data_IF_287037864299
#
_entry.id   IF_287037864299
#
_cell.length_a   1.000
_cell.length_b   1.000
_cell.length_c   1.000
_cell.angle_alpha   90.00
_cell.angle_beta   90.00
_cell.angle_gamma   90.00
#
_symmetry.space_group_name_H-M   'P 1'
#
loop_
_entity.id
_entity.type
_entity.pdbx_description
1 polymer ?
#
# COMPACT_ATOMS: atom_id res chain seq x y z
N UNK A 1 2.39 13.35 -0.21
CA UNK A 1 3.57 12.61 -1.97
C UNK A 1 4.62 11.69 -1.25
N UNK A 2 5.01 10.54 -1.70
CA UNK A 2 6.33 9.87 -1.21
C UNK A 2 7.24 10.73 -1.57
N UNK A 3 8.38 10.57 -1.27
CA UNK A 3 9.56 11.65 -1.66
C UNK A 3 10.41 10.57 -2.84
N UNK A 4 10.57 11.13 -3.79
CA UNK A 4 10.86 10.78 -4.98
C UNK A 4 12.44 9.95 -4.50
N UNK A 5 12.56 8.85 -3.95
CA UNK A 5 13.92 8.09 -3.58
C UNK A 5 14.01 7.01 -4.40
N UNK A 6 15.00 7.28 -5.52
CA UNK A 6 15.77 6.37 -6.51
C UNK A 6 15.69 4.77 -6.52
N UNK A 7 14.85 4.23 -7.40
CA UNK A 7 15.37 2.72 -7.10
C UNK A 7 16.25 2.42 -7.75
N UNK A 8 16.40 1.47 -6.81
CA UNK A 8 18.04 0.62 -7.25
C UNK A 8 18.66 0.46 -8.47
N UNK A 9 19.37 0.74 -9.27
CA UNK A 9 20.28 0.16 -10.38
C UNK A 9 20.59 -1.14 -9.83
N UNK A 10 19.76 -2.46 -10.60
CA UNK A 10 20.17 -3.89 -10.40
C UNK A 10 21.52 -3.75 -11.95
N UNK A 11 22.64 -4.06 -11.11
CA UNK A 11 23.40 -4.32 -11.91
C UNK A 11 23.58 -5.90 -12.38
N UNK A 12 23.30 -6.40 -13.81
CA UNK A 12 23.91 -7.51 -13.95
C UNK A 12 23.85 -7.63 -15.77
N UNK A 13 25.40 -7.41 -16.07
CA UNK A 13 25.95 -7.35 -17.62
C UNK A 13 25.54 -8.75 -17.85
N UNK A 14 24.68 -8.19 -18.78
CA UNK A 14 24.54 -9.43 -20.21
C UNK A 14 23.61 -8.49 -21.86
N UNK A 15 24.72 -8.32 -22.46
CA UNK A 15 24.03 -7.44 -23.74
C UNK A 15 22.45 -8.12 -24.46
N UNK A 16 21.33 -7.65 -23.62
CA UNK A 16 19.93 -7.75 -23.79
C UNK A 16 19.96 -6.48 -24.79
N UNK A 17 19.18 -6.58 -25.98
CA UNK A 17 18.62 -5.66 -26.55
C UNK A 17 17.79 -4.61 -25.55
N UNK A 18 18.13 -3.22 -25.83
CA UNK A 18 17.42 -2.50 -24.50
C UNK A 18 16.05 -2.14 -25.51
N UNK A 19 15.27 -2.53 -25.78
CA UNK A 19 13.66 -2.61 -26.19
C UNK A 19 13.24 -1.95 -24.68
N UNK A 20 12.99 -0.56 -24.69
CA UNK A 20 12.35 -0.08 -23.85
C UNK A 20 10.76 -0.82 -23.87
N UNK A 21 10.32 -1.64 -22.56
CA UNK A 21 9.15 -2.04 -22.87
C UNK A 21 7.94 -1.11 -23.08
N UNK A 22 7.94 -0.56 -24.27
CA UNK A 22 6.43 0.38 -23.75
C UNK A 22 5.36 -0.29 -22.84
N UNK A 23 5.44 0.67 -21.41
CA UNK A 23 4.27 0.37 -20.53
C UNK A 23 3.04 0.53 -21.33
N UNK A 24 2.38 -0.83 -21.53
CA UNK A 24 1.01 -0.89 -21.95
C UNK A 24 -0.04 0.47 -21.52
N UNK A 25 -1.13 0.64 -22.10
CA UNK A 25 -2.01 1.22 -22.23
C UNK A 25 -2.54 0.81 -20.69
N UNK A 26 -2.73 -0.22 -20.66
CA UNK A 26 -3.07 -0.70 -19.14
C UNK A 26 -2.31 -0.59 -17.38
N UNK A 27 -0.96 -0.19 -18.00
CA UNK A 27 0.14 -0.39 -16.92
C UNK A 27 -0.28 1.71 -16.76
N UNK A 28 -0.02 2.27 -17.54
CA UNK A 28 -0.53 3.75 -17.65
C UNK A 28 -1.45 4.15 -17.10
N UNK A 29 -3.23 3.57 -17.74
CA UNK A 29 -4.19 4.10 -16.90
C UNK A 29 -4.32 4.16 -15.37
N UNK A 30 -4.04 2.52 -15.15
CA UNK A 30 -4.64 1.97 -13.62
C UNK A 30 -3.70 1.49 -12.95
N UNK A 31 -2.32 1.45 -13.07
CA UNK A 31 -1.35 1.29 -12.11
C UNK A 31 -0.79 2.32 -11.18
N UNK A 32 -0.94 1.95 -10.08
CA UNK A 32 -0.65 3.05 -9.01
C UNK A 32 0.73 2.42 -8.13
N UNK A 33 1.46 2.85 -7.34
CA UNK A 33 2.92 2.23 -6.46
C UNK A 33 1.75 2.85 -5.17
N UNK A 34 2.42 1.49 -4.15
CA UNK A 34 1.81 1.80 -3.44
C UNK A 34 2.91 2.06 -2.03
N UNK A 35 3.64 2.88 -1.57
CA UNK A 35 4.46 2.50 -0.37
C UNK A 35 4.54 1.99 0.63
N UNK A 36 4.68 0.73 1.84
CA UNK A 36 4.67 0.30 2.64
C UNK A 36 5.81 0.22 3.58
N UNK A 37 5.69 0.48 5.11
CA UNK A 37 6.45 0.31 6.14
C UNK A 37 5.73 0.05 7.20
N UNK A 38 6.40 -0.45 8.31
CA UNK A 38 6.40 -0.76 9.57
C UNK A 38 7.15 0.42 10.51
N UNK A 39 6.51 0.84 11.80
CA UNK A 39 7.11 2.15 12.54
C UNK A 39 6.80 1.37 14.18
N UNK A 40 7.72 0.78 14.93
CA UNK A 40 7.34 0.10 16.45
C UNK A 40 7.03 1.68 17.04
N UNK A 41 6.18 1.86 17.66
CA UNK A 41 5.67 3.14 18.44
C UNK A 41 6.39 2.52 19.63
N UNK A 42 6.93 1.67 20.24
CA UNK A 42 7.48 0.80 21.56
C UNK A 42 8.88 1.08 21.45
N UNK A 43 9.65 1.10 20.35
CA UNK A 43 11.34 0.61 20.32
C UNK A 43 11.66 1.66 19.51
N UNK A 44 11.05 2.68 18.55
CA UNK A 44 10.91 3.26 17.73
C UNK A 44 11.82 2.84 16.07
N UNK A 45 12.04 1.42 16.47
CA UNK A 45 12.69 0.94 14.74
C UNK A 45 11.54 1.27 13.87
N UNK A 46 12.23 1.64 12.62
CA UNK A 46 10.92 1.60 11.13
C UNK A 46 11.71 0.79 10.07
N UNK A 47 11.10 -0.10 9.85
CA UNK A 47 11.27 -0.80 8.61
C UNK A 47 12.02 -0.37 7.37
N UNK A 48 12.73 -0.38 6.47
CA UNK A 48 12.97 -0.26 5.35
C UNK A 48 11.43 -0.18 4.54
N UNK A 49 11.35 0.88 3.55
CA UNK A 49 10.21 1.38 3.05
C UNK A 49 9.98 -0.14 1.80
N UNK A 50 8.89 -0.20 1.40
CA UNK A 50 8.57 -1.36 0.43
C UNK A 50 7.79 -0.93 -0.60
N UNK A 51 8.30 -0.80 -1.76
CA UNK A 51 7.16 -0.43 -3.16
C UNK A 51 6.48 -1.78 -3.94
N UNK A 52 5.32 -1.31 -3.66
CA UNK A 52 4.20 -2.41 -4.93
C UNK A 52 3.13 -1.62 -5.74
N UNK A 53 3.41 -2.02 -7.01
CA UNK A 53 2.87 -1.30 -8.16
C UNK A 53 1.20 -2.60 -7.87
N UNK A 54 0.28 -1.98 -7.93
CA UNK A 54 -0.94 -2.21 -8.28
C UNK A 54 -2.18 -1.73 -8.91
N UNK A 55 -3.10 -2.24 -9.27
CA UNK A 55 -3.77 -1.83 -9.79
C UNK A 55 -5.82 -1.49 -9.51
N UNK A 56 -5.40 -2.19 -8.02
CA UNK A 56 -6.81 -2.74 -7.41
C UNK A 56 -6.49 -1.76 -6.12
N UNK A 57 -7.45 -1.45 -5.14
CA UNK A 57 -7.58 -0.91 -3.84
C UNK A 57 -8.56 -1.76 -3.05
N UNK A 58 -8.26 -2.81 -2.93
CA UNK A 58 -9.32 -3.54 -1.82
C UNK A 58 -10.12 -2.81 -0.39
N UNK A 59 -11.17 -3.35 -0.26
CA UNK A 59 -11.41 -2.60 1.53
C UNK A 59 -12.59 -3.61 1.75
N UNK A 60 -12.68 -3.75 2.83
CA UNK A 60 -13.93 -4.40 3.54
C UNK A 60 -15.46 -3.64 3.53
N UNK A 61 -16.69 -4.26 3.07
CA UNK A 61 -17.73 -3.29 3.37
C UNK A 61 -18.01 -3.58 4.61
N UNK A 62 -17.79 -4.11 5.90
CA UNK A 62 -17.30 -4.21 6.86
C UNK A 62 -16.82 -2.55 7.67
N UNK A 63 -15.32 -2.77 7.21
CA UNK A 63 -14.19 -1.37 7.44
C UNK A 63 -15.50 -0.29 7.23
N UNK A 64 -15.83 -0.16 5.47
CA UNK A 64 -16.03 1.17 5.14
C UNK A 64 -17.31 1.76 6.07
N UNK A 65 -18.30 0.70 6.21
CA UNK A 65 -19.29 1.32 6.96
C UNK A 65 -18.96 1.69 8.60
N UNK A 66 -18.22 1.19 9.53
CA UNK A 66 -17.63 1.18 10.77
C UNK A 66 -16.97 2.76 10.54
N UNK A 67 -15.99 2.82 9.81
CA UNK A 67 -14.96 3.93 9.67
C UNK A 67 -16.24 5.71 9.38
N UNK A 68 -17.22 5.07 8.05
CA UNK A 68 -18.45 5.99 7.85
C UNK A 68 -18.96 6.79 9.37
N UNK A 69 -19.46 5.37 9.67
CA UNK A 69 -20.32 5.81 11.38
C UNK A 69 -19.42 6.70 12.31
N UNK A 70 -18.09 5.38 12.33
CA UNK A 70 -16.94 6.96 13.28
C UNK A 70 -17.00 8.22 12.66
N UNK A 71 -16.97 8.52 11.68
CA UNK A 71 -16.47 9.77 11.27
C UNK A 71 -17.56 9.90 9.67
N UNK A 72 -19.09 10.61 10.05
CA UNK A 72 -20.13 10.37 9.79
C UNK A 72 -19.19 11.42 8.48
N UNK A 73 -18.21 12.82 8.66
CA UNK A 73 -18.34 13.84 7.31
C UNK A 73 -17.02 13.72 6.86
N UNK A 74 -16.49 12.08 7.10
CA UNK A 74 -15.43 12.17 6.41
C UNK A 74 -16.11 11.67 4.51
N UNK A 75 -15.43 12.04 3.29
CA UNK A 75 -15.40 11.68 2.09
C UNK A 75 -14.81 10.15 1.82
N UNK A 76 -15.24 10.03 0.33
CA UNK A 76 -14.74 8.48 0.17
C UNK A 76 -13.26 8.38 0.19
N UNK A 77 -12.74 9.41 -0.52
CA UNK A 77 -11.26 9.45 -0.04
C UNK A 77 -10.55 9.28 1.15
N UNK A 78 -10.88 9.94 2.18
CA UNK A 78 -10.58 10.01 3.54
C UNK A 78 -11.21 8.35 4.17
N UNK A 79 -12.69 7.68 3.89
CA UNK A 79 -12.47 6.77 4.24
C UNK A 79 -12.15 5.51 4.01
N UNK A 80 -11.15 5.77 2.28
CA UNK A 80 -10.69 4.49 1.61
C UNK A 80 -9.06 4.70 2.49
N UNK A 81 -8.46 5.97 2.49
CA UNK A 81 -7.38 5.96 3.14
C UNK A 81 -7.47 4.96 4.55
N UNK A 82 -8.34 5.30 5.73
CA UNK A 82 -8.90 4.84 6.74
C UNK A 82 -9.05 3.71 6.82
N UNK A 83 -9.32 3.09 5.93
CA UNK A 83 -10.13 1.56 5.41
C UNK A 83 -9.38 0.80 5.21
N UNK A 84 -7.92 1.27 4.51
CA UNK A 84 -6.90 0.65 4.13
C UNK A 84 -5.87 -0.08 4.81
N UNK A 85 -6.24 -1.51 4.90
CA UNK A 85 -6.24 -2.56 6.27
C UNK A 85 -4.96 -2.69 6.02
N UNK A 86 -3.62 -2.12 7.31
CA UNK A 86 -2.57 -2.02 7.81
C UNK A 86 -2.16 -3.38 7.53
N UNK A 87 -2.78 -4.30 8.04
CA UNK A 87 -2.46 -5.83 8.35
C UNK A 87 -1.36 -5.59 9.50
N UNK A 88 -0.98 -6.39 10.23
CA UNK A 88 0.54 -6.40 11.37
C UNK A 88 1.67 -7.54 10.94
N UNK A 89 2.58 -6.88 11.51
CA UNK A 89 3.53 -6.96 10.76
C UNK A 89 4.48 -7.37 12.13
N UNK A 90 5.97 -8.24 12.37
CA UNK A 90 6.60 -8.29 13.01
C UNK A 90 7.03 -7.05 13.36
N UNK A 91 7.57 -6.62 14.83
CA UNK A 91 8.78 -5.58 14.66
C UNK A 91 9.61 -5.60 14.07
N UNK A 92 10.28 -4.43 13.22
CA UNK A 92 11.68 -4.39 12.80
C UNK A 92 12.82 -5.22 13.24
N UNK A 93 12.78 -4.02 14.89
CA UNK A 93 13.94 -5.30 15.65
C UNK A 93 12.96 -5.76 16.59
N UNK A 94 13.67 -7.47 15.73
CA UNK A 94 12.32 -8.50 16.58
C UNK A 94 13.21 -8.98 17.50
N UNK A 95 14.58 -9.13 17.33
CA UNK A 95 15.73 -9.01 18.74
C UNK A 95 15.27 -9.01 19.76
N UNK A 96 15.48 -7.31 20.10
CA UNK A 96 14.69 -6.73 21.10
C UNK A 96 13.19 -6.92 21.70
N UNK A 97 12.29 -6.53 20.60
CA UNK A 97 11.14 -5.99 20.58
C UNK A 97 9.73 -6.97 19.97
N UNK A 98 8.80 -7.91 20.65
CA UNK A 98 8.33 -9.27 19.88
C UNK A 98 7.08 -8.47 19.16
N UNK A 99 6.84 -7.21 19.77
CA UNK A 99 5.49 -6.71 19.60
C UNK A 99 5.16 -6.64 18.13
N UNK A 100 3.72 -6.95 17.74
CA UNK A 100 3.09 -6.80 16.27
C UNK A 100 3.10 -5.36 16.27
N UNK A 101 3.00 -4.63 15.02
CA UNK A 101 2.94 -3.41 14.53
C UNK A 101 2.31 -3.15 13.17
N UNK A 102 1.14 -1.79 13.37
CA UNK A 102 0.56 -1.79 12.80
C UNK A 102 1.39 -1.37 11.23
N UNK A 103 1.64 -1.95 9.65
CA UNK A 103 1.65 -1.68 8.35
C UNK A 103 1.13 -0.62 7.93
N UNK A 104 2.18 0.97 8.14
CA UNK A 104 1.52 2.07 6.92
C UNK A 104 1.61 1.95 5.62
N UNK A 105 0.40 2.00 5.22
CA UNK A 105 0.70 2.21 3.76
C UNK A 105 0.22 3.85 3.02
N UNK A 106 0.55 4.16 1.71
CA UNK A 106 0.51 4.94 1.35
C UNK A 106 0.71 4.84 -0.21
N UNK A 107 -0.47 5.37 -0.90
CA UNK A 107 -0.39 5.57 -2.36
C UNK A 107 0.90 6.68 -2.46
N UNK A 108 1.26 6.21 -3.76
CA UNK A 108 2.06 7.39 -3.53
C UNK A 108 2.10 7.88 -5.23
N UNK A 109 1.35 7.36 -5.80
CA UNK A 109 1.68 7.88 -7.13
C UNK A 109 -0.32 8.11 -7.65
N UNK A 110 -0.83 8.88 -8.21
CA UNK A 110 -2.63 9.35 -8.89
C UNK A 110 -2.37 8.68 -9.97
N UNK A 111 -3.02 7.30 -10.25
CA UNK A 111 -3.15 6.57 -11.43
C UNK A 111 -4.57 7.38 -12.34
N UNK A 112 -4.63 7.88 -13.78
CA UNK A 112 -5.76 8.16 -14.12
C UNK A 112 -7.15 7.60 -13.86
N UNK A 113 -7.24 6.80 -13.78
CA UNK A 113 -8.24 6.00 -13.31
C UNK A 113 -8.08 4.83 -12.08
N UNK A 114 -8.79 4.51 -11.06
CA UNK A 114 -8.45 4.28 -9.77
C UNK A 114 -9.57 3.59 -9.42
N UNK A 115 -9.33 1.92 -9.54
CA UNK A 115 -10.30 0.49 -9.05
C UNK A 115 -9.97 0.66 -7.44
N UNK A 116 -11.86 0.33 -7.36
CA UNK A 116 -11.43 0.14 -5.56
C UNK A 116 -12.46 -1.40 -5.82
N UNK A 117 -12.04 -2.22 -5.33
CA UNK A 117 -12.63 -4.08 -4.82
C UNK A 117 -13.14 -4.05 -3.69
N UNK A 118 -14.63 -3.86 -3.29
CA UNK A 118 -15.22 -4.03 -2.19
C UNK A 118 -15.43 -5.26 -1.61
N UNK A 119 -15.24 -6.10 -0.96
CA UNK A 119 -14.99 -7.14 -0.12
C UNK A 119 -16.17 -7.29 0.84
N UNK A 120 -17.27 -8.04 0.24
CA UNK A 120 -18.36 -8.34 1.25
C UNK A 120 -18.29 -9.68 2.24
N UNK A 121 -17.84 -9.33 3.66
CA UNK A 121 -17.59 -10.13 4.74
C UNK A 121 -18.73 -11.18 4.75
N UNK A 122 -18.99 -12.36 3.95
CA UNK A 122 -19.94 -12.94 4.66
C UNK A 122 -19.53 -13.89 6.30
N UNK A 123 -20.61 -13.76 6.73
CA UNK A 123 -20.21 -14.89 8.13
C UNK A 123 -20.10 -16.44 7.30
N UNK A 124 -18.71 -17.08 7.86
CA UNK A 124 -18.78 -18.22 7.35
C UNK A 124 -20.07 -19.15 7.98
N UNK A 125 -20.40 -19.79 6.67
CA UNK A 125 -21.95 -20.64 6.73
C UNK A 125 -21.86 -21.91 7.63
#
# INVERSE_FOLDING_TARGET
SCGEESSPSRSSSASVSSSSSRKTLTHTIFEFSVMEYVMCNSCKSISKPFFVDSYILYTYATSLMQTKRANPSANFGSLMQITSDPGKRSCPNEKVCKKKCQVQKYVCTAPAVMTVGVVWESPKA
#
